data_IF_319772639186
#
_entry.id   IF_319772639186
#
_cell.length_a   1.000
_cell.length_b   1.000
_cell.length_c   1.000
_cell.angle_alpha   90.00
_cell.angle_beta   90.00
_cell.angle_gamma   90.00
#
_symmetry.space_group_name_H-M   'P 1'
#
loop_
_entity.id
_entity.type
_entity.pdbx_description
1 polymer ?
#
# COMPACT_ATOMS: atom_id res chain seq x y z
N UNK A 1 -32.30 -4.07 5.42
CA UNK A 1 -31.51 -3.57 4.67
C UNK A 1 -30.17 -4.41 5.21
N UNK A 2 -29.25 -5.31 4.51
CA UNK A 2 -28.33 -6.13 4.61
C UNK A 2 -27.09 -5.26 4.19
N UNK A 3 -26.72 -4.30 5.21
CA UNK A 3 -25.25 -3.59 4.55
C UNK A 3 -24.15 -4.51 4.55
N UNK A 4 -23.47 -4.86 3.38
CA UNK A 4 -22.58 -5.28 2.98
C UNK A 4 -21.49 -4.51 3.43
N UNK A 5 -20.93 -4.07 4.58
CA UNK A 5 -19.52 -3.46 5.06
C UNK A 5 -18.20 -4.05 4.90
N UNK A 6 -17.70 -5.51 4.91
CA UNK A 6 -17.25 -5.79 5.10
C UNK A 6 -16.78 -6.47 3.29
N UNK A 7 -15.79 -5.23 3.06
CA UNK A 7 -15.51 -6.26 0.83
C UNK A 7 -15.45 -7.50 1.16
N UNK A 8 -16.21 -8.30 0.09
CA UNK A 8 -16.30 -9.47 0.20
C UNK A 8 -14.62 -10.58 -0.40
N UNK A 9 -13.72 -9.53 -0.19
CA UNK A 9 -12.11 -9.87 -0.94
C UNK A 9 -11.38 -10.04 -0.11
N UNK A 10 -11.22 -9.78 1.65
CA UNK A 10 -10.29 -10.03 2.09
C UNK A 10 -10.81 -11.58 2.70
N UNK A 11 -9.68 -12.59 2.16
CA UNK A 11 -9.51 -13.70 2.79
C UNK A 11 -8.47 -13.03 3.98
N UNK A 12 -9.31 -13.36 5.53
CA UNK A 12 -8.47 -13.62 6.56
C UNK A 12 -7.37 -14.20 6.65
N UNK A 13 -6.44 -14.45 5.70
CA UNK A 13 -5.25 -14.98 5.50
C UNK A 13 -4.38 -14.55 6.75
N UNK A 14 -4.00 -14.96 8.15
CA UNK A 14 -2.85 -14.81 8.41
C UNK A 14 -1.51 -14.79 7.54
N UNK A 15 -0.92 -13.70 7.48
CA UNK A 15 0.39 -14.16 7.03
C UNK A 15 1.13 -13.71 8.39
N UNK A 16 1.70 -14.82 8.88
CA UNK A 16 2.41 -15.37 10.10
C UNK A 16 3.69 -14.43 9.14
N UNK A 17 4.28 -13.08 9.35
CA UNK A 17 5.29 -12.30 9.41
C UNK A 17 6.78 -12.92 9.73
N UNK A 18 7.51 -13.93 9.67
CA UNK A 18 8.45 -14.33 9.65
C UNK A 18 9.24 -12.86 9.70
N UNK A 19 9.48 -12.54 11.57
CA UNK A 19 10.93 -11.53 11.72
C UNK A 19 12.51 -11.56 11.03
N UNK A 20 12.55 -11.30 9.91
CA UNK A 20 13.90 -10.54 9.62
C UNK A 20 14.07 -9.66 10.15
N UNK A 21 15.07 -10.13 11.34
CA UNK A 21 15.73 -8.58 11.33
C UNK A 21 16.91 -8.34 11.24
N UNK A 22 16.61 -7.45 9.82
CA UNK A 22 17.87 -6.40 9.13
C UNK A 22 18.67 -4.91 10.26
N UNK A 23 19.55 -5.29 10.41
CA UNK A 23 20.08 -3.90 11.51
C UNK A 23 20.82 -3.20 10.41
N UNK A 24 20.10 -2.02 10.14
CA UNK A 24 20.47 -1.03 9.22
C UNK A 24 20.95 0.17 10.05
N UNK A 25 22.41 0.56 9.93
CA UNK A 25 22.82 1.65 10.61
C UNK A 25 22.68 2.88 9.63
N UNK A 26 22.33 3.85 9.91
CA UNK A 26 21.62 4.64 8.64
C UNK A 26 22.46 5.95 9.79
N UNK A 27 23.63 6.46 8.46
CA UNK A 27 24.77 8.01 8.60
C UNK A 27 23.46 8.64 7.99
N UNK A 28 22.98 9.78 8.52
CA UNK A 28 21.91 10.36 8.04
C UNK A 28 22.59 11.61 7.49
N UNK A 29 23.30 11.87 5.87
CA UNK A 29 24.02 13.04 5.42
C UNK A 29 22.56 13.24 4.43
N UNK A 30 22.21 15.01 5.05
CA UNK A 30 21.26 15.45 4.26
C UNK A 30 21.36 16.08 3.29
N UNK A 31 21.71 15.72 2.18
CA UNK A 31 21.63 15.92 0.53
C UNK A 31 20.34 16.22 0.39
N UNK A 32 19.93 17.71 0.12
CA UNK A 32 18.71 18.01 -0.67
C UNK A 32 18.64 18.06 -2.24
N UNK A 33 17.90 16.40 -2.31
CA UNK A 33 17.74 16.25 -3.78
C UNK A 33 17.32 16.85 -4.57
N UNK A 34 17.05 17.89 -5.12
CA UNK A 34 16.51 18.55 -6.09
C UNK A 34 16.10 17.39 -7.08
N UNK A 35 15.00 17.38 -7.08
CA UNK A 35 14.30 16.30 -8.36
C UNK A 35 14.64 16.83 -9.49
N UNK A 36 15.46 15.98 -10.48
CA UNK A 36 15.41 16.24 -12.26
C UNK A 36 14.48 16.58 -12.43
N UNK A 37 14.20 18.00 -13.31
CA UNK A 37 13.24 18.20 -14.35
C UNK A 37 13.20 16.98 -15.18
N UNK A 38 11.59 16.55 -15.61
CA UNK A 38 11.87 15.59 -17.22
C UNK A 38 11.66 15.48 -17.62
N UNK A 39 13.05 14.86 -18.20
CA UNK A 39 13.66 14.72 -19.21
C UNK A 39 13.02 15.32 -20.92
N UNK A 40 12.62 15.93 -21.76
CA UNK A 40 12.39 16.06 -22.74
C UNK A 40 11.96 14.95 -23.47
N UNK A 41 10.52 15.07 -23.72
CA UNK A 41 10.69 13.32 -24.17
C UNK A 41 11.09 13.56 -25.41
N UNK A 42 11.72 12.91 -26.36
CA UNK A 42 12.42 12.31 -27.63
C UNK A 42 11.68 12.80 -28.64
N UNK A 43 11.24 13.69 -29.30
CA UNK A 43 10.23 13.90 -31.05
C UNK A 43 11.06 13.44 -31.36
N UNK A 44 10.65 11.91 -31.33
CA UNK A 44 11.08 10.86 -32.51
C UNK A 44 10.05 9.97 -32.93
N UNK A 45 9.95 10.17 -34.32
CA UNK A 45 8.84 8.73 -34.92
C UNK A 45 9.17 7.98 -35.17
N UNK A 46 9.62 6.84 -33.82
CA UNK A 46 10.26 5.59 -33.82
C UNK A 46 9.29 4.92 -34.77
N UNK A 47 8.96 4.72 -35.69
CA UNK A 47 8.34 3.06 -36.17
C UNK A 47 8.98 2.06 -35.91
N UNK A 48 8.55 1.59 -34.92
CA UNK A 48 9.46 0.26 -34.48
C UNK A 48 10.25 -0.67 -35.82
N UNK A 49 11.40 -0.53 -35.23
CA UNK A 49 12.62 -1.10 -36.28
C UNK A 49 12.05 -2.67 -36.49
N UNK A 50 11.58 -3.23 -37.64
CA UNK A 50 11.16 -4.59 -37.62
C UNK A 50 12.64 -5.78 -37.20
N UNK A 51 12.13 -6.13 -36.37
CA UNK A 51 13.53 -7.29 -35.80
C UNK A 51 13.93 -7.92 -36.63
N UNK A 52 15.43 -7.34 -37.26
CA UNK A 52 15.85 -7.69 -38.21
C UNK A 52 16.72 -9.28 -38.18
N UNK A 53 16.35 -9.81 -37.36
CA UNK A 53 16.73 -11.22 -36.90
C UNK A 53 16.13 -12.63 -37.98
N UNK A 54 17.06 -13.33 -38.21
CA UNK A 54 17.09 -14.82 -38.79
C UNK A 54 15.87 -15.59 -37.79
N UNK A 55 15.39 -16.19 -38.42
CA UNK A 55 13.96 -17.48 -37.83
C UNK A 55 14.85 -18.09 -36.43
N UNK A 56 16.21 -18.77 -36.49
CA UNK A 56 16.79 -19.53 -35.87
C UNK A 56 16.92 -18.79 -34.74
N UNK A 57 17.29 -17.10 -34.90
CA UNK A 57 17.84 -16.78 -33.63
C UNK A 57 16.43 -16.03 -32.72
N UNK A 58 15.66 -15.61 -33.41
CA UNK A 58 14.43 -15.80 -33.02
C UNK A 58 13.55 -17.18 -32.40
N UNK A 59 14.16 -18.60 -32.92
CA UNK A 59 14.04 -19.39 -31.62
C UNK A 59 14.62 -20.03 -30.88
N UNK A 60 15.71 -19.09 -30.69
CA UNK A 60 16.73 -18.84 -29.42
C UNK A 60 16.48 -18.17 -28.75
N UNK A 61 16.07 -16.84 -28.84
CA UNK A 61 15.56 -16.25 -28.14
C UNK A 61 14.37 -16.33 -27.16
N UNK A 62 13.27 -17.20 -27.71
CA UNK A 62 12.13 -17.90 -27.50
C UNK A 62 12.55 -18.85 -26.27
N UNK A 63 13.47 -19.74 -26.57
CA UNK A 63 14.02 -21.01 -25.87
C UNK A 63 14.25 -20.33 -24.36
N UNK A 64 15.32 -18.84 -24.56
CA UNK A 64 16.56 -18.24 -23.70
C UNK A 64 14.74 -17.68 -22.13
N UNK A 65 14.20 -17.26 -23.51
CA UNK A 65 12.89 -16.64 -22.38
C UNK A 65 12.31 -17.60 -22.17
N UNK A 66 11.78 -18.92 -21.94
CA UNK A 66 11.41 -19.87 -21.45
C UNK A 66 12.05 -20.36 -20.46
N UNK A 67 13.33 -20.41 -20.41
CA UNK A 67 14.25 -20.47 -19.62
C UNK A 67 14.26 -19.41 -17.93
N UNK A 68 14.47 -17.81 -18.56
CA UNK A 68 14.27 -17.18 -17.77
C UNK A 68 12.79 -17.27 -17.23
N UNK A 69 11.27 -17.34 -17.99
CA UNK A 69 10.22 -17.73 -17.10
C UNK A 69 10.25 -18.66 -15.87
N UNK A 70 10.92 -20.20 -16.47
CA UNK A 70 11.33 -20.66 -15.21
C UNK A 70 11.55 -20.40 -14.40
N UNK A 71 12.52 -20.06 -13.93
CA UNK A 71 13.81 -19.26 -13.17
C UNK A 71 12.68 -18.27 -12.44
N UNK A 72 12.13 -17.31 -13.27
CA UNK A 72 11.24 -16.45 -12.38
C UNK A 72 9.90 -17.06 -11.89
N UNK A 73 9.74 -18.11 -12.17
CA UNK A 73 8.24 -18.75 -11.35
C UNK A 73 9.36 -19.74 -10.01
N UNK A 74 10.34 -19.69 -10.02
CA UNK A 74 10.67 -20.50 -9.12
C UNK A 74 11.67 -19.59 -8.12
N UNK A 75 10.93 -18.22 -8.36
CA UNK A 75 11.71 -17.27 -7.30
C UNK A 75 12.98 -16.24 -7.30
N UNK A 76 13.65 -17.03 -8.22
CA UNK A 76 15.17 -16.67 -8.81
C UNK A 76 15.15 -15.58 -9.12
N UNK A 77 14.87 -14.35 -9.06
CA UNK A 77 15.27 -13.07 -9.71
C UNK A 77 15.87 -12.33 -10.65
N UNK A 78 16.79 -12.21 -9.39
CA UNK A 78 18.13 -12.34 -10.27
C UNK A 78 18.80 -13.05 -11.34
N UNK A 79 18.85 -14.08 -11.02
CA UNK A 79 18.96 -15.23 -12.45
C UNK A 79 18.35 -15.28 -13.41
N UNK A 80 16.85 -14.85 -13.53
CA UNK A 80 15.41 -14.77 -14.11
C UNK A 80 15.54 -13.41 -14.83
N UNK A 81 16.52 -12.00 -14.10
CA UNK A 81 17.05 -10.81 -14.40
C UNK A 81 17.96 -10.95 -15.62
N UNK A 82 18.83 -11.73 -15.44
CA UNK A 82 20.36 -11.76 -15.97
C UNK A 82 20.09 -12.62 -17.54
N UNK A 83 19.18 -13.55 -17.25
CA UNK A 83 18.81 -14.54 -18.77
C UNK A 83 17.82 -13.08 -19.89
N UNK A 84 16.84 -12.21 -18.96
CA UNK A 84 16.11 -11.49 -20.16
C UNK A 84 17.22 -10.20 -20.49
N UNK A 85 18.12 -9.80 -19.40
CA UNK A 85 19.10 -9.17 -20.19
C UNK A 85 19.75 -9.29 -20.72
N UNK A 86 20.11 -10.78 -21.09
CA UNK A 86 21.29 -11.12 -22.16
C UNK A 86 20.53 -11.41 -23.83
N UNK A 87 19.40 -11.39 -23.29
CA UNK A 87 18.17 -10.86 -24.44
C UNK A 87 18.27 -9.85 -25.22
N UNK A 88 18.06 -9.04 -24.16
CA UNK A 88 17.65 -7.53 -24.37
C UNK A 88 18.82 -6.59 -25.02
N UNK A 89 20.27 -7.61 -24.16
CA UNK A 89 21.46 -6.70 -25.27
C UNK A 89 21.85 -7.21 -26.87
N UNK A 90 20.89 -8.19 -27.30
CA UNK A 90 20.93 -8.64 -28.51
C UNK A 90 19.74 -8.25 -29.41
N UNK A 91 18.33 -8.36 -28.57
CA UNK A 91 16.92 -7.85 -28.64
C UNK A 91 16.70 -6.86 -28.46
N UNK A 92 17.07 -5.77 -28.49
CA UNK A 92 17.07 -4.57 -27.18
C UNK A 92 15.19 -4.07 -26.98
N UNK A 93 14.32 -4.48 -28.23
CA UNK A 93 13.09 -4.16 -28.16
C UNK A 93 12.26 -5.54 -28.25
N UNK A 94 12.70 -6.68 -27.10
CA UNK A 94 11.94 -7.96 -26.72
C UNK A 94 11.18 -7.64 -25.51
N UNK A 95 9.79 -7.56 -25.79
CA UNK A 95 8.14 -7.04 -25.42
C UNK A 95 8.60 -8.04 -23.89
N UNK A 96 8.41 -9.29 -23.78
CA UNK A 96 8.30 -10.10 -23.03
C UNK A 96 9.80 -10.02 -21.77
N UNK A 97 10.91 -9.52 -22.47
CA UNK A 97 12.16 -9.99 -21.78
C UNK A 97 12.43 -8.57 -20.86
N UNK A 98 11.53 -7.32 -21.70
CA UNK A 98 11.44 -6.07 -20.67
C UNK A 98 10.13 -6.47 -19.82
N UNK A 99 9.06 -6.73 -20.11
CA UNK A 99 8.27 -7.10 -19.11
C UNK A 99 8.64 -7.85 -18.02
N UNK A 100 9.11 -8.69 -18.47
CA UNK A 100 9.36 -9.74 -16.80
C UNK A 100 10.67 -9.49 -16.47
N UNK A 101 11.84 -8.63 -17.13
CA UNK A 101 13.03 -8.37 -16.39
C UNK A 101 12.44 -6.43 -15.83
N UNK A 102 11.70 -5.84 -16.00
CA UNK A 102 11.06 -5.03 -15.02
C UNK A 102 10.38 -5.45 -13.79
N UNK A 103 9.39 -6.63 -13.49
CA UNK A 103 9.46 -7.37 -12.46
C UNK A 103 10.22 -7.98 -11.85
N UNK A 104 11.28 -8.81 -12.37
CA UNK A 104 12.11 -9.33 -11.16
C UNK A 104 12.77 -8.51 -10.81
N UNK A 105 13.05 -7.09 -11.35
CA UNK A 105 13.53 -6.10 -10.58
C UNK A 105 12.64 -5.44 -9.33
N UNK A 106 11.26 -5.36 -9.82
CA UNK A 106 10.53 -5.10 -8.68
C UNK A 106 10.55 -5.98 -7.55
N UNK A 107 10.64 -7.49 -7.65
CA UNK A 107 10.82 -8.73 -6.84
C UNK A 107 11.69 -8.17 -5.90
N UNK A 108 13.03 -7.97 -6.48
CA UNK A 108 14.14 -7.50 -5.67
C UNK A 108 14.43 -6.36 -5.06
N UNK A 109 13.16 -5.23 -5.57
CA UNK A 109 13.09 -4.13 -4.74
C UNK A 109 13.93 -2.84 -5.28
N UNK A 110 14.26 -3.05 -6.77
CA UNK A 110 15.22 -2.20 -7.68
C UNK A 110 13.98 -1.78 -8.34
N UNK A 111 13.39 -0.48 -7.87
CA UNK A 111 11.85 -0.04 -7.90
C UNK A 111 12.65 1.13 -9.43
N UNK A 112 14.05 1.38 -9.27
CA UNK A 112 13.96 2.41 -10.42
C UNK A 112 14.33 2.14 -11.89
N UNK A 113 15.01 0.77 -11.78
CA UNK A 113 15.45 0.01 -12.82
C UNK A 113 14.05 -1.00 -13.40
N UNK A 114 13.27 -1.53 -12.73
CA UNK A 114 12.15 -1.99 -12.85
C UNK A 114 11.32 -0.47 -13.82
N UNK A 115 11.39 0.55 -13.40
CA UNK A 115 10.78 1.35 -14.21
C UNK A 115 11.31 2.02 -15.65
N UNK A 116 12.53 1.74 -15.62
CA UNK A 116 13.41 1.73 -17.04
C UNK A 116 12.32 0.73 -18.00
N UNK A 117 12.89 -0.52 -17.52
CA UNK A 117 11.92 -1.41 -18.27
C UNK A 117 10.88 -1.14 -18.77
N UNK A 118 10.03 -1.14 -17.61
CA UNK A 118 8.57 -0.88 -17.64
C UNK A 118 7.99 -0.02 -18.74
N UNK A 119 8.62 1.71 -18.63
CA UNK A 119 8.43 2.30 -19.59
C UNK A 119 8.80 1.85 -20.67
N UNK A 120 9.93 1.20 -21.63
CA UNK A 120 9.91 1.19 -22.58
C UNK A 120 9.53 -0.06 -23.04
N UNK A 121 9.09 -1.04 -22.24
CA UNK A 121 7.85 -2.07 -22.93
C UNK A 121 6.84 -1.18 -22.86
N UNK A 122 6.45 -0.34 -22.07
CA UNK A 122 5.02 0.68 -22.62
C UNK A 122 5.17 1.39 -23.57
N UNK A 123 6.61 1.80 -24.47
CA UNK A 123 6.13 2.50 -25.76
C UNK A 123 5.87 1.31 -26.84
N UNK A 124 6.31 0.34 -26.48
CA UNK A 124 6.12 -1.05 -27.59
C UNK A 124 4.29 -1.53 -27.50
N UNK A 125 4.04 -1.15 -25.99
CA UNK A 125 2.69 -1.92 -25.85
C UNK A 125 1.81 -1.00 -25.05
N UNK A 126 1.26 0.41 -25.76
CA UNK A 126 1.06 1.69 -24.37
C UNK A 126 -0.26 1.14 -24.10
N UNK A 127 -1.32 -0.12 -24.46
CA UNK A 127 -2.05 -0.22 -24.07
C UNK A 127 -2.38 -1.13 -23.11
N UNK A 128 -0.98 -1.74 -22.82
CA UNK A 128 -1.11 -2.77 -21.48
C UNK A 128 -1.33 -2.52 -20.42
N UNK A 129 -2.24 -2.81 -19.41
CA UNK A 129 -2.74 -2.77 -18.17
C UNK A 129 -1.27 -2.98 -17.18
N UNK A 130 -1.01 -4.19 -17.00
CA UNK A 130 -0.20 -4.76 -16.31
C UNK A 130 1.04 -3.98 -16.56
N UNK A 131 1.71 -3.42 -17.37
CA UNK A 131 2.86 -2.69 -17.22
C UNK A 131 2.16 -1.24 -16.49
N UNK A 132 1.44 -0.65 -16.40
CA UNK A 132 0.72 0.17 -15.96
C UNK A 132 0.62 -0.07 -14.39
N UNK A 133 -0.27 -1.17 -14.31
CA UNK A 133 0.12 -1.68 -12.51
C UNK A 133 1.30 -1.68 -11.80
N UNK A 134 2.00 -2.26 -12.70
CA UNK A 134 3.74 -2.62 -12.03
C UNK A 134 4.36 -1.23 -12.02
N UNK A 135 4.11 -0.50 -12.93
CA UNK A 135 4.76 1.10 -12.62
C UNK A 135 4.19 1.95 -11.88
N UNK A 136 2.79 1.72 -11.31
CA UNK A 136 1.94 2.02 -10.04
C UNK A 136 3.19 1.95 -8.69
N UNK A 137 3.58 0.59 -8.78
CA UNK A 137 4.09 0.20 -7.91
C UNK A 137 5.68 0.30 -7.74
N UNK A 138 6.09 0.51 -8.56
CA UNK A 138 8.07 1.17 -8.92
C UNK A 138 7.72 2.22 -8.24
N UNK A 139 6.60 3.40 -8.83
CA UNK A 139 6.46 4.83 -8.54
C UNK A 139 6.32 4.71 -6.90
N UNK A 140 5.53 3.99 -6.46
CA UNK A 140 4.70 4.05 -4.95
C UNK A 140 6.17 3.61 -4.40
N UNK A 141 7.23 3.01 -4.34
CA UNK A 141 8.02 2.36 -3.68
C UNK A 141 9.27 3.61 -3.34
N UNK A 142 9.07 4.42 -4.79
CA UNK A 142 9.71 5.60 -4.51
C UNK A 142 8.87 6.59 -4.60
N UNK A 143 8.04 6.60 -3.74
CA UNK A 143 7.59 7.85 -3.39
C UNK A 143 7.21 8.89 -4.29
N UNK A 144 7.06 8.94 -5.73
CA UNK A 144 6.71 9.67 -6.81
C UNK A 144 5.36 9.73 -6.70
N UNK A 145 4.40 9.95 -5.62
CA UNK A 145 3.01 10.07 -5.63
C UNK A 145 2.63 11.20 -6.99
N UNK A 146 3.11 12.42 -7.63
CA UNK A 146 2.24 12.73 -8.75
C UNK A 146 2.83 11.72 -9.71
N UNK A 147 3.55 11.22 -10.13
CA UNK A 147 3.31 10.10 -11.05
C UNK A 147 2.46 8.97 -11.37
N UNK A 148 2.38 8.57 -9.54
CA UNK A 148 1.48 7.41 -9.37
C UNK A 148 0.19 8.02 -9.82
N UNK A 149 -0.13 9.18 -9.52
CA UNK A 149 -1.74 9.72 -9.48
C UNK A 149 -2.07 9.94 -11.18
N UNK A 150 -0.93 10.32 -11.91
CA UNK A 150 -0.55 10.11 -13.20
C UNK A 150 -1.22 8.70 -13.71
N UNK A 151 -0.42 7.56 -13.67
CA UNK A 151 -0.13 6.52 -13.88
C UNK A 151 -1.75 5.72 -14.11
N UNK A 152 -2.81 5.71 -12.42
CA UNK A 152 -3.71 5.18 -12.01
C UNK A 152 -4.82 5.97 -12.55
N UNK A 153 -4.85 6.97 -13.39
CA UNK A 153 -6.13 8.03 -14.35
C UNK A 153 -5.63 7.39 -15.39
N UNK A 154 -4.60 7.11 -15.95
CA UNK A 154 -4.66 6.67 -17.49
C UNK A 154 -4.99 5.32 -17.00
N UNK A 155 -5.16 4.36 -16.36
CA UNK A 155 -5.58 2.77 -15.90
C UNK A 155 -7.00 3.16 -16.00
N UNK A 156 -7.50 3.84 -15.43
CA UNK A 156 -9.24 4.46 -14.92
C UNK A 156 -9.93 4.57 -16.38
N UNK A 157 -8.88 5.24 -17.43
CA UNK A 157 -9.15 6.01 -18.20
C UNK A 157 -9.54 4.90 -19.32
N UNK A 158 -8.55 3.91 -19.39
CA UNK A 158 -8.94 2.86 -20.05
C UNK A 158 -9.59 1.53 -19.71
N UNK A 159 -9.70 1.50 -18.67
CA UNK A 159 -11.30 0.65 -17.65
C UNK A 159 -12.53 1.51 -18.45
N UNK A 160 -12.76 2.75 -18.44
CA UNK A 160 -13.42 3.35 -18.93
C UNK A 160 -14.18 3.05 -20.63
N UNK A 161 -13.16 3.13 -21.11
CA UNK A 161 -13.19 2.58 -22.62
C UNK A 161 -13.57 1.19 -23.27
N UNK A 162 -12.81 0.29 -22.13
CA UNK A 162 -13.33 -1.02 -22.54
C UNK A 162 -14.50 -1.07 -21.82
N UNK A 163 -14.98 -0.52 -21.14
CA UNK A 163 -16.62 -0.93 -20.04
C UNK A 163 -17.28 -0.52 -21.27
N UNK A 164 -17.49 0.70 -21.30
CA UNK A 164 -17.90 1.68 -22.67
C UNK A 164 -18.36 0.80 -24.49
N UNK A 165 -17.13 -0.27 -24.34
CA UNK A 165 -17.13 -1.10 -25.57
C UNK A 165 -18.05 -2.27 -25.39
N UNK A 166 -17.92 -2.83 -23.67
CA UNK A 166 -18.70 -3.91 -23.51
C UNK A 166 -19.34 -3.74 -22.03
N UNK A 167 -19.97 -3.30 -22.56
CA UNK A 167 -21.52 -2.83 -21.19
C UNK A 167 -21.65 -3.81 -20.05
N UNK A 168 -21.86 -4.98 -20.97
CA UNK A 168 -22.04 -6.56 -20.24
C UNK A 168 -21.11 -7.30 -19.62
N UNK A 169 -19.68 -6.71 -19.72
CA UNK A 169 -19.09 -7.37 -19.43
C UNK A 169 -18.40 -6.23 -18.04
N UNK A 170 -19.75 -6.90 -16.62
CA UNK A 170 -19.20 -6.42 -15.56
C UNK A 170 -17.40 -6.28 -15.00
N UNK A 171 -17.44 -7.68 -15.33
CA UNK A 171 -15.37 -7.83 -15.06
C UNK A 171 -14.61 -7.95 -16.45
N UNK A 172 -13.30 -7.50 -15.63
CA UNK A 172 -12.56 -6.89 -17.14
C UNK A 172 -12.11 -8.46 -16.98
N UNK A 173 -12.13 -8.81 -18.71
CA UNK A 173 -12.03 -10.21 -18.97
C UNK A 173 -11.17 -10.06 -20.27
N UNK A 174 -9.76 -9.66 -20.03
CA UNK A 174 -8.87 -9.09 -21.06
C UNK A 174 -7.75 -10.37 -20.73
N UNK A 175 -8.56 -11.49 -21.15
CA UNK A 175 -8.23 -12.51 -20.36
C UNK A 175 -7.38 -12.78 -18.98
N UNK A 176 -8.00 -13.07 -18.01
CA UNK A 176 -7.02 -13.48 -17.08
C UNK A 176 -5.93 -13.68 -16.94
N UNK A 177 -5.12 -13.12 -16.97
CA UNK A 177 -3.66 -13.38 -16.71
C UNK A 177 -3.93 -14.67 -15.21
N UNK A 178 -2.96 -15.87 -15.41
CA UNK A 178 -2.81 -16.69 -14.40
C UNK A 178 -1.82 -16.20 -13.07
N UNK A 179 -1.48 -14.69 -13.60
CA UNK A 179 -1.32 -13.76 -12.20
C UNK A 179 -2.46 -13.27 -11.08
N UNK A 180 -3.23 -14.81 -10.72
CA UNK A 180 -4.01 -14.29 -9.49
C UNK A 180 -3.30 -14.26 -8.29
N UNK A 181 -2.05 -14.51 -8.46
CA UNK A 181 -0.71 -14.74 -7.22
C UNK A 181 0.13 -13.78 -6.92
N UNK A 182 0.15 -12.48 -7.58
CA UNK A 182 1.41 -11.41 -7.20
C UNK A 182 0.72 -9.86 -7.22
N UNK A 183 -0.19 -9.35 -6.86
CA UNK A 183 -0.62 -8.41 -6.52
C UNK A 183 -1.38 -8.53 -5.58
N UNK A 184 -1.50 -8.78 -4.26
CA UNK A 184 -2.04 -8.39 -2.72
C UNK A 184 -1.97 -6.93 -3.41
N UNK A 185 -3.80 -6.56 -3.31
CA UNK A 185 -4.11 -5.17 -3.93
C UNK A 185 -3.40 -4.53 -2.91
N UNK A 186 -3.04 -4.44 -2.28
CA UNK A 186 -2.94 -3.69 -0.96
C UNK A 186 -1.00 -3.50 -0.93
N UNK A 187 -1.02 -2.42 -0.83
CA UNK A 187 0.23 -1.57 -1.21
C UNK A 187 0.75 -0.81 -0.14
N UNK A 188 1.62 -0.53 0.31
CA UNK A 188 2.15 0.78 1.54
C UNK A 188 2.92 1.54 1.09
N UNK A 189 1.98 2.56 1.05
CA UNK A 189 2.26 3.93 0.68
C UNK A 189 3.44 4.55 1.25
N UNK A 190 2.79 4.75 2.93
CA UNK A 190 3.73 5.68 3.79
C UNK A 190 4.50 5.01 4.39
N UNK A 191 5.03 4.85 5.48
CA UNK A 191 5.29 4.38 6.63
C UNK A 191 5.63 5.54 7.69
N UNK A 192 4.66 5.97 8.69
CA UNK A 192 5.12 7.17 9.48
C UNK A 192 5.19 6.57 11.30
N UNK A 193 6.25 7.35 11.73
CA UNK A 193 6.90 6.97 13.03
C UNK A 193 6.02 7.96 13.95
N UNK A 194 5.65 7.65 15.23
CA UNK A 194 4.65 8.40 16.13
C UNK A 194 5.75 8.31 17.18
N UNK A 195 5.33 8.95 17.71
CA UNK A 195 5.58 9.41 19.16
C UNK A 195 5.33 7.82 20.06
N UNK A 196 6.05 7.35 21.14
CA UNK A 196 6.15 6.06 21.72
C UNK A 196 6.77 4.92 20.78
N UNK A 197 7.54 5.10 19.56
CA UNK A 197 7.94 4.14 18.87
C UNK A 197 6.80 3.86 18.16
N UNK A 198 5.59 3.84 18.15
CA UNK A 198 4.35 3.44 16.88
C UNK A 198 4.57 3.63 15.63
N UNK A 199 4.03 2.39 14.21
CA UNK A 199 4.20 3.15 13.40
C UNK A 199 3.00 2.93 12.72
N UNK A 200 2.79 3.60 12.31
CA UNK A 200 1.50 3.80 11.51
C UNK A 200 1.81 3.28 10.01
N UNK A 201 1.33 3.04 8.83
CA UNK A 201 1.56 2.25 7.61
C UNK A 201 -0.23 2.93 7.25
N UNK A 202 0.07 3.78 6.13
CA UNK A 202 -0.96 4.02 5.18
C UNK A 202 -0.80 3.34 3.63
N UNK A 203 -1.51 2.10 3.72
CA UNK A 203 -2.06 1.43 2.86
C UNK A 203 -2.65 1.69 1.52
N UNK A 204 -2.59 1.50 0.26
CA UNK A 204 -3.90 1.56 -0.57
C UNK A 204 -3.99 -0.10 -1.28
N UNK A 205 -4.83 -0.02 -0.87
CA UNK A 205 -6.05 -1.48 -1.86
C UNK A 205 -5.86 -0.67 -3.01
N UNK A 206 -5.84 -1.14 -4.49
CA UNK A 206 -5.97 -0.89 -5.66
C UNK A 206 -6.80 -2.00 -6.24
N UNK A 207 -7.89 -2.44 -6.09
CA UNK A 207 -8.23 -2.97 -7.04
C UNK A 207 -9.23 -2.56 -8.48
N UNK A 208 -8.48 -2.44 -9.67
CA UNK A 208 -8.45 -2.20 -10.91
C UNK A 208 -9.68 -3.03 -11.69
N UNK A 209 -10.21 -4.29 -11.14
CA UNK A 209 -11.47 -4.75 -11.77
C UNK A 209 -12.51 -3.97 -10.92
N UNK A 210 -12.84 -3.96 -10.06
CA UNK A 210 -14.01 -3.61 -9.23
C UNK A 210 -14.15 -1.85 -9.20
N UNK A 211 -15.20 -1.86 -9.37
CA UNK A 211 -15.35 0.34 -9.22
C UNK A 211 -15.99 -0.08 -7.52
N UNK A 212 -15.12 0.73 -6.56
CA UNK A 212 -14.25 2.10 -7.19
C UNK A 212 -13.23 1.65 -6.76
N UNK A 213 -11.93 1.68 -7.57
CA UNK A 213 -10.84 0.85 -7.51
C UNK A 213 -10.04 1.21 -6.31
N UNK A 214 -10.17 1.71 -5.32
CA UNK A 214 -9.31 2.45 -4.24
C UNK A 214 -9.91 2.35 -3.03
N UNK A 215 -9.70 2.03 -1.99
CA UNK A 215 -9.46 1.81 -0.67
C UNK A 215 -8.35 2.05 -0.12
N UNK A 216 -8.23 3.50 1.02
CA UNK A 216 -7.01 3.49 1.49
C UNK A 216 -7.07 2.64 2.84
N UNK A 217 -6.21 2.62 3.71
CA UNK A 217 -6.32 1.98 5.10
C UNK A 217 -5.07 2.27 5.55
N UNK A 218 -5.20 3.03 6.85
CA UNK A 218 -4.22 3.17 7.87
C UNK A 218 -4.10 1.93 8.74
N UNK A 219 -3.18 1.25 9.05
CA UNK A 219 -2.51 0.29 10.26
C UNK A 219 -1.76 0.53 10.96
N UNK A 220 -2.34 0.75 12.31
CA UNK A 220 -1.11 1.36 13.66
C UNK A 220 -0.71 0.07 14.20
N UNK A 221 0.59 -0.11 14.72
CA UNK A 221 1.29 -1.12 15.36
C UNK A 221 2.15 -0.13 16.29
N UNK A 222 2.09 -0.79 17.59
CA UNK A 222 2.24 -0.58 18.89
C UNK A 222 4.29 -0.82 18.39
N UNK A 223 5.28 -0.70 19.67
CA UNK A 223 6.47 -0.34 19.27
C UNK A 223 6.98 -2.39 19.37
N UNK A 224 6.06 -3.29 19.89
CA UNK A 224 6.12 -4.66 20.07
C UNK A 224 5.80 -5.52 18.45
N UNK A 225 5.25 -4.37 17.42
CA UNK A 225 4.63 -5.00 16.12
C UNK A 225 2.98 -5.06 16.14
N UNK A 226 2.56 -5.16 17.28
CA UNK A 226 1.10 -5.30 17.64
C UNK A 226 0.11 -4.20 17.17
N UNK A 227 -0.59 -5.19 16.23
CA UNK A 227 -1.52 -4.19 15.35
C UNK A 227 -2.94 -3.28 16.64
N UNK A 228 -2.92 -2.09 16.82
CA UNK A 228 -3.62 -0.89 17.81
C UNK A 228 -4.69 -1.08 17.27
N UNK A 229 -4.53 -0.11 15.84
CA UNK A 229 -5.97 0.41 15.07
C UNK A 229 -6.10 -0.03 13.28
N UNK A 230 -7.10 -0.21 12.99
CA UNK A 230 -7.43 -0.04 11.60
C UNK A 230 -8.57 0.81 11.06
N UNK A 231 -8.20 2.01 10.11
CA UNK A 231 -8.89 2.77 9.43
C UNK A 231 -9.09 2.61 8.08
N UNK A 232 -9.89 3.19 7.73
CA UNK A 232 -10.42 2.79 6.57
C UNK A 232 -11.10 3.72 5.78
N UNK A 233 -10.69 4.30 4.69
CA UNK A 233 -11.63 4.92 3.29
C UNK A 233 -11.77 3.91 2.70
N UNK A 234 -13.10 3.37 2.77
CA UNK A 234 -13.64 2.47 1.28
C UNK A 234 -14.68 2.76 1.31
N UNK A 235 -15.08 2.70 -0.54
CA UNK A 235 -16.16 3.16 -1.01
C UNK A 235 -17.50 2.00 -0.67
N UNK A 236 -18.30 2.57 -0.59
CA UNK A 236 -20.30 1.94 -0.16
C UNK A 236 -20.58 2.19 -1.86
N UNK A 237 -21.23 1.01 -2.42
CA UNK A 237 -21.60 1.30 -3.51
C UNK A 237 -22.91 1.45 -3.30
N UNK A 238 -23.71 0.82 -2.53
CA UNK A 238 -25.58 0.61 -2.15
C UNK A 238 -25.96 2.30 -1.69
N UNK A 239 -24.65 2.57 -0.87
CA UNK A 239 -24.86 4.40 -0.15
C UNK A 239 -24.89 5.06 -1.83
N UNK A 240 -24.03 4.70 -2.43
CA UNK A 240 -24.00 5.66 -4.14
C UNK A 240 -24.85 5.50 -4.61
N UNK A 241 -25.70 4.36 -4.64
CA UNK A 241 -26.56 4.04 -5.71
C UNK A 241 -28.16 4.81 -5.09
N UNK A 242 -28.13 4.32 -3.63
CA UNK A 242 -29.34 5.09 -2.77
C UNK A 242 -29.04 6.94 -2.70
N UNK A 243 -28.23 6.71 -2.96
CA UNK A 243 -28.26 8.53 -3.18
C UNK A 243 -28.46 9.16 -4.11
N UNK A 244 -27.96 8.62 -5.43
CA UNK A 244 -28.40 8.86 -6.67
C UNK A 244 -29.40 8.88 -6.90
N UNK A 245 -30.61 7.41 -6.75
CA UNK A 245 -32.05 7.46 -6.77
C UNK A 245 -32.77 8.30 -5.68
N UNK A 246 -32.49 8.78 -4.61
CA UNK A 246 -32.98 9.86 -3.80
C UNK A 246 -32.86 11.41 -4.15
N UNK A 247 -31.93 11.77 -5.47
CA UNK A 247 -31.64 12.54 -5.86
C UNK A 247 -31.81 12.79 -7.34
N UNK A 248 -32.45 12.42 -8.30
CA UNK A 248 -32.59 12.05 -9.49
C UNK A 248 -31.93 13.35 -10.39
N UNK A 249 -32.54 14.76 -10.18
CA UNK A 249 -32.56 15.79 -10.91
C UNK A 249 -31.33 16.46 -10.47
N UNK A 250 -30.81 16.08 -9.45
CA UNK A 250 -29.39 17.08 -8.86
C UNK A 250 -27.95 16.29 -9.30
N UNK A 251 -27.60 17.11 -10.70
CA UNK A 251 -25.92 16.68 -10.90
C UNK A 251 -24.96 16.35 -9.95
N UNK A 252 -24.96 17.02 -9.14
CA UNK A 252 -24.27 17.23 -8.14
C UNK A 252 -23.97 15.28 -7.15
N UNK A 253 -25.17 15.00 -6.75
CA UNK A 253 -25.58 13.40 -6.34
C UNK A 253 -25.53 12.46 -7.57
N UNK A 254 -26.02 12.65 -9.07
CA UNK A 254 -25.61 11.86 -10.04
C UNK A 254 -24.37 11.46 -10.13
N UNK A 255 -23.35 12.58 -10.06
CA UNK A 255 -21.76 12.25 -10.13
C UNK A 255 -21.19 11.80 -8.42
N UNK A 256 -22.30 11.95 -7.52
CA UNK A 256 -21.06 11.22 -6.23
C UNK A 256 -20.80 9.68 -6.27
N UNK A 257 -19.68 9.71 -5.60
CA UNK A 257 -19.10 8.40 -4.84
C UNK A 257 -19.11 8.49 -3.60
N UNK A 258 -19.76 7.76 -3.02
CA UNK A 258 -19.74 7.78 -1.71
C UNK A 258 -18.86 7.17 -0.99
N UNK A 259 -17.79 7.48 0.08
CA UNK A 259 -16.70 6.52 0.52
C UNK A 259 -16.65 7.38 1.72
N UNK A 260 -16.62 5.78 2.70
CA UNK A 260 -17.08 5.92 4.03
C UNK A 260 -15.48 5.95 4.40
N UNK A 261 -15.65 6.57 5.79
CA UNK A 261 -14.22 7.08 6.72
C UNK A 261 -14.87 6.36 8.07
N UNK A 262 -14.41 5.13 8.14
CA UNK A 262 -14.26 3.91 9.25
C UNK A 262 -13.28 3.18 10.01
N UNK A 263 -13.17 3.43 11.23
CA UNK A 263 -12.52 2.37 11.79
C UNK A 263 -12.86 0.59 12.85
N UNK A 264 -11.98 0.10 12.27
CA UNK A 264 -12.59 -1.80 12.54
C UNK A 264 -12.21 -1.74 14.17
N UNK A 265 -12.67 -2.25 14.87
CA UNK A 265 -12.03 -2.93 15.83
C UNK A 265 -12.10 -4.18 15.99
N UNK A 266 -10.79 -4.62 16.21
CA UNK A 266 -11.27 -6.41 15.97
C UNK A 266 -10.76 -6.49 17.68
N UNK A 267 -11.32 -8.27 17.98
CA UNK A 267 -10.85 -8.60 19.55
C UNK A 267 -11.03 -10.22 19.30
N UNK A 268 -9.64 -10.46 19.40
CA UNK A 268 -8.93 -11.84 19.08
C UNK A 268 -9.14 -11.93 17.44
N UNK A 269 -9.76 -12.82 16.78
CA UNK A 269 -9.89 -12.75 15.29
C UNK A 269 -11.13 -12.28 14.81
N UNK A 270 -12.14 -12.17 15.57
CA UNK A 270 -13.15 -11.12 15.20
C UNK A 270 -13.34 -9.72 15.24
N UNK A 271 -14.13 -9.46 14.23
CA UNK A 271 -14.53 -7.80 14.06
C UNK A 271 -15.55 -7.74 15.55
N UNK A 272 -15.22 -6.55 16.09
CA UNK A 272 -16.13 -6.45 17.33
C UNK A 272 -16.88 -5.16 17.13
N UNK A 273 -16.37 -4.33 16.83
CA UNK A 273 -17.30 -2.87 16.09
C UNK A 273 -16.68 -2.48 14.99
N UNK A 274 -17.59 -1.52 13.85
CA UNK A 274 -17.39 -0.80 13.24
C UNK A 274 -17.57 0.71 13.83
N UNK A 275 -16.87 1.39 13.42
CA UNK A 275 -16.90 2.87 13.94
C UNK A 275 -16.76 3.89 12.75
N UNK A 276 -17.88 4.09 12.52
CA UNK A 276 -18.08 5.40 11.09
C UNK A 276 -18.51 6.74 11.16
N UNK A 277 -17.21 7.45 10.55
CA UNK A 277 -16.60 9.10 11.28
C UNK A 277 -17.63 9.82 10.40
N UNK A 278 -17.39 9.72 9.45
CA UNK A 278 -17.99 11.01 7.97
C UNK A 278 -17.61 9.99 6.42
N UNK A 279 -18.80 11.16 5.53
CA UNK A 279 -18.69 10.49 4.51
C UNK A 279 -18.10 11.08 3.08
N UNK A 280 -17.10 11.00 2.41
CA UNK A 280 -17.13 12.10 1.12
C UNK A 280 -17.94 11.59 0.07
N UNK A 281 -18.18 12.48 -0.82
CA UNK A 281 -19.04 12.10 -1.84
C UNK A 281 -18.16 11.59 -3.33
N UNK A 282 -16.49 12.09 -3.16
CA UNK A 282 -15.62 12.33 -4.15
C UNK A 282 -14.54 11.39 -4.12
N UNK A 283 -13.84 10.88 -4.71
CA UNK A 283 -12.42 9.76 -4.78
C UNK A 283 -11.76 10.87 -4.16
N UNK A 284 -11.16 10.10 -3.11
CA UNK A 284 -10.49 10.65 -2.15
C UNK A 284 -8.96 10.98 -2.75
N UNK A 285 -7.74 11.79 -3.46
CA UNK A 285 -6.56 12.04 -3.82
C UNK A 285 -5.58 11.26 -2.29
N UNK A 286 -4.86 10.67 -2.72
CA UNK A 286 -3.41 10.18 -1.93
C UNK A 286 -3.58 10.81 -0.72
N UNK A 287 -3.06 12.74 -0.83
CA UNK A 287 -2.96 13.59 0.20
C UNK A 287 -4.15 14.16 0.73
N UNK A 288 -5.30 14.29 0.04
CA UNK A 288 -6.67 14.08 1.27
C UNK A 288 -6.68 12.91 1.95
N UNK A 289 -6.52 11.89 1.37
CA UNK A 289 -6.91 10.70 2.81
C UNK A 289 -5.81 10.75 4.04
N UNK A 290 -4.51 11.19 3.14
CA UNK A 290 -3.29 11.23 4.22
C UNK A 290 -3.76 12.04 5.67
N UNK A 291 -3.90 13.45 4.78
CA UNK A 291 -4.09 14.47 5.93
C UNK A 291 -5.56 14.06 6.91
N UNK A 292 -6.57 13.48 6.05
CA UNK A 292 -7.91 12.86 6.99
C UNK A 292 -7.35 11.47 8.02
N UNK A 293 -6.61 11.23 7.66
CA UNK A 293 -5.96 9.67 8.69
C UNK A 293 -5.24 10.74 9.82
N UNK A 294 -4.58 11.36 9.21
CA UNK A 294 -3.69 12.20 10.09
C UNK A 294 -4.69 13.20 11.36
N UNK A 295 -5.81 13.53 10.68
CA UNK A 295 -6.34 14.60 12.00
C UNK A 295 -7.06 13.82 12.23
N UNK A 296 -7.49 12.34 11.74
CA UNK A 296 -8.54 11.60 12.73
C UNK A 296 -7.76 11.24 13.95
N UNK A 297 -6.07 10.73 13.58
CA UNK A 297 -5.54 10.61 14.74
C UNK A 297 -5.26 11.30 15.63
N UNK A 298 -4.99 12.64 15.02
CA UNK A 298 -4.94 13.71 16.20
C UNK A 298 -5.93 14.60 17.09
N UNK A 299 -7.51 13.86 16.27
CA UNK A 299 -8.48 14.55 17.25
C UNK A 299 -9.57 13.44 16.33
N UNK A 300 -9.64 12.09 17.55
CA UNK A 300 -10.87 11.46 16.46
C UNK A 300 -12.50 11.89 17.05
N UNK A 301 -13.20 12.25 15.75
CA UNK A 301 -14.28 12.32 15.96
C UNK A 301 -15.20 11.66 16.75
N UNK A 302 -16.28 12.24 17.09
CA UNK A 302 -17.32 11.13 17.58
C UNK A 302 -17.80 10.40 16.00
N UNK A 303 -18.33 8.93 16.50
CA UNK A 303 -18.95 8.49 15.51
C UNK A 303 -20.43 8.88 14.93
N UNK A 304 -20.27 8.69 14.01
CA UNK A 304 -22.01 8.83 13.24
C UNK A 304 -22.74 7.93 13.64
N UNK A 305 -22.00 6.65 13.03
CA UNK A 305 -22.68 5.33 13.26
C UNK A 305 -21.97 4.31 13.99
N UNK A 306 -22.28 3.31 15.27
CA UNK A 306 -21.46 2.33 15.21
C UNK A 306 -21.79 1.19 15.46
N UNK A 307 -21.26 -0.35 14.46
CA UNK A 307 -22.10 -0.56 14.25
C UNK A 307 -21.35 -2.10 15.04
N UNK A 308 -22.03 -2.85 16.27
CA UNK A 308 -21.32 -3.85 16.92
C UNK A 308 -21.65 -4.95 16.06
N UNK A 309 -20.01 -6.17 16.55
CA UNK A 309 -19.88 -7.14 16.12
C UNK A 309 -21.22 -8.03 15.95
N UNK A 310 -22.34 -7.81 17.24
CA UNK A 310 -23.38 -8.57 16.70
C UNK A 310 -24.59 -8.65 15.59
N UNK A 311 -24.16 -7.22 15.66
CA UNK A 311 -24.77 -7.07 14.21
C UNK A 311 -24.67 -7.41 13.14
N UNK A 312 -23.00 -7.12 12.93
CA UNK A 312 -22.14 -7.50 11.83
C UNK A 312 -22.78 -9.06 11.55
N UNK A 313 -22.80 -9.91 12.73
CA UNK A 313 -23.04 -11.33 12.35
C UNK A 313 -24.92 -11.73 11.74
N UNK A 314 -25.76 -10.55 11.61
CA UNK A 314 -27.20 -10.74 11.96
C UNK A 314 -27.84 -10.66 12.82
N UNK A 315 -27.32 -10.24 14.44
CA UNK A 315 -27.94 -10.24 15.31
C UNK A 315 -28.91 -9.00 15.09
N UNK A 316 -30.06 -8.83 15.97
CA UNK A 316 -30.63 -7.99 16.51
C UNK A 316 -30.53 -6.36 16.22
N UNK A 317 -30.24 -5.43 15.56
CA UNK A 317 -30.03 -4.37 15.61
C UNK A 317 -30.08 -3.43 17.15
N UNK A 318 -29.28 -3.29 17.92
CA UNK A 318 -29.18 -2.61 19.01
C UNK A 318 -29.36 -1.12 19.07
N UNK A 319 -30.40 -0.87 19.94
CA UNK A 319 -31.12 0.88 19.94
C UNK A 319 -30.14 1.60 19.68
N UNK A 320 -29.92 2.58 18.69
CA UNK A 320 -29.44 3.40 18.70
C UNK A 320 -29.29 3.76 20.32
N UNK A 321 -27.84 4.23 21.26
CA UNK A 321 -27.85 4.85 22.48
C UNK A 321 -28.33 6.40 22.08
N UNK A 322 -29.38 6.55 22.71
CA UNK A 322 -30.10 8.22 22.88
C UNK A 322 -28.74 8.94 22.48
N UNK A 323 -28.81 10.17 21.95
CA UNK A 323 -27.53 10.66 22.39
C UNK A 323 -27.48 11.21 23.76
N UNK A 324 -26.19 10.80 24.41
CA UNK A 324 -25.71 11.17 25.82
C UNK A 324 -25.92 12.81 25.78
N UNK A 325 -26.65 13.01 26.70
CA UNK A 325 -26.86 14.48 27.09
C UNK A 325 -25.50 15.32 26.92
N UNK A 326 -24.65 15.96 26.22
CA UNK A 326 -23.34 16.86 25.99
C UNK A 326 -22.59 17.00 27.50
N UNK A 327 -21.82 16.09 28.29
CA UNK A 327 -21.61 16.71 29.57
C UNK A 327 -21.33 17.72 29.66
N UNK A 328 -22.12 18.26 30.63
CA UNK A 328 -21.94 19.72 31.10
C UNK A 328 -20.47 20.14 31.04
N UNK A 329 -20.26 20.82 30.74
CA UNK A 329 -18.50 21.44 30.78
C UNK A 329 -18.21 21.49 32.03
N UNK A 330 -17.05 20.61 31.81
CA UNK A 330 -16.07 20.28 33.68
C UNK A 330 -16.28 22.16 34.38
N UNK A 331 -16.96 22.15 35.09
CA UNK A 331 -17.23 23.33 36.22
C UNK A 331 -15.42 23.42 36.35
N UNK A 332 -14.46 24.67 35.96
CA UNK A 332 -13.86 25.10 36.47
C UNK A 332 -13.19 24.41 37.86
N UNK A 333 -12.31 24.02 38.60
CA UNK A 333 -12.49 23.95 39.65
C UNK A 333 -12.09 25.52 40.27
N UNK A 334 -12.51 25.65 41.74
CA UNK A 334 -12.15 26.99 42.31
C UNK A 334 -11.31 26.81 42.62
N UNK A 335 -10.15 27.60 42.76
CA UNK A 335 -8.52 27.76 43.00
C UNK A 335 -8.40 27.45 44.69
N UNK A 336 -7.46 26.61 45.11
CA UNK A 336 -7.37 26.30 46.83
C UNK A 336 -6.47 27.49 47.20
N UNK A 337 -6.80 28.82 47.62
CA UNK A 337 -5.53 29.34 48.59
C UNK A 337 -5.55 28.42 49.98
N UNK A 338 -4.36 27.86 50.61
CA UNK A 338 -4.15 27.42 51.58
C UNK A 338 -2.80 26.28 51.57
N UNK A 339 -1.63 26.87 52.32
CA UNK A 339 -0.82 27.01 52.67
C UNK A 339 -0.65 25.77 53.34
N UNK A 340 -0.14 24.31 53.23
CA UNK A 340 -0.12 23.08 54.08
C UNK A 340 1.38 22.46 53.78
N UNK A 341 2.28 22.64 54.08
CA UNK A 341 3.45 21.51 54.61
C UNK A 341 2.55 20.18 54.95
N UNK A 342 3.38 19.16 54.64
CA UNK A 342 3.04 17.70 54.50
C UNK A 342 4.51 17.02 54.25
N UNK A 343 4.31 16.45 55.12
CA UNK A 343 6.35 15.81 55.05
C UNK A 343 6.63 14.33 54.02
N UNK A 344 8.34 14.01 53.28
CA UNK A 344 8.30 13.03 52.68
C UNK A 344 8.72 11.93 53.96
N UNK A 345 8.26 10.56 53.29
CA UNK A 345 8.99 9.66 54.13
C UNK A 345 10.23 9.27 53.33
N UNK A 346 11.08 9.30 53.78
CA UNK A 346 12.31 8.33 53.72
C UNK A 346 12.01 7.32 53.97
N UNK A 347 12.23 6.21 52.98
CA UNK A 347 12.65 4.55 53.14
C UNK A 347 11.88 4.09 52.22
N UNK A 348 12.59 3.43 51.59
CA UNK A 348 12.44 2.00 50.57
C UNK A 348 13.98 1.81 49.88
N UNK A 349 14.05 0.25 50.50
CA UNK A 349 15.29 -0.31 50.35
C UNK A 349 15.28 -0.67 49.12
N UNK A 350 16.96 -0.52 48.20
CA UNK A 350 17.19 -0.40 46.59
C UNK A 350 16.99 -2.12 46.43
N UNK A 351 16.18 -1.97 45.16
CA UNK A 351 16.05 -2.99 44.21
C UNK A 351 17.08 -3.41 43.54
N UNK A 352 17.77 -4.76 43.75
CA UNK A 352 18.68 -5.16 43.29
C UNK A 352 18.27 -5.89 42.03
N UNK A 353 18.72 -5.43 40.67
CA UNK A 353 18.73 -5.53 39.37
C UNK A 353 19.58 -6.95 39.52
N UNK A 354 18.74 -7.79 38.46
CA UNK A 354 19.97 -9.38 38.08
C UNK A 354 20.67 -8.83 37.15
N UNK A 355 22.29 -9.26 36.90
CA UNK A 355 23.59 -9.24 36.30
C UNK A 355 22.99 -9.77 35.22
N UNK A 356 22.71 -9.27 33.88
CA UNK A 356 22.75 -9.90 32.39
C UNK A 356 23.92 -10.83 32.85
N UNK A 357 23.65 -11.68 32.08
CA UNK A 357 24.63 -12.55 31.73
C UNK A 357 25.35 -12.40 30.23
N UNK A 358 26.97 -13.04 30.05
CA UNK A 358 28.02 -12.27 29.54
C UNK A 358 27.92 -12.79 28.17
N UNK A 359 27.58 -11.68 27.05
CA UNK A 359 27.50 -12.09 25.75
C UNK A 359 28.80 -13.05 25.04
N UNK A 360 28.67 -14.19 24.45
CA UNK A 360 29.83 -14.97 23.91
C UNK A 360 30.61 -14.30 23.10
N UNK A 361 31.88 -14.33 23.18
CA UNK A 361 33.11 -13.88 22.58
C UNK A 361 33.18 -14.05 21.31
N UNK A 362 33.15 -13.36 20.30
CA UNK A 362 33.29 -13.27 18.62
C UNK A 362 34.75 -14.37 18.19
N UNK A 363 34.20 -15.32 17.69
CA UNK A 363 35.75 -16.21 16.88
C UNK A 363 36.50 -14.60 16.35
N UNK A 364 37.82 -15.06 16.64
CA UNK A 364 39.17 -14.37 16.38
C UNK A 364 38.77 -14.66 14.54
N UNK A 365 39.58 -13.14 13.85
CA UNK A 365 39.06 -12.80 12.77
C UNK A 365 40.82 -13.74 12.31
N UNK A 366 41.14 -14.13 11.20
CA UNK A 366 42.00 -15.00 10.25
C UNK A 366 43.19 -14.04 9.93
N UNK A 367 44.18 -14.22 10.02
CA UNK A 367 45.43 -13.45 10.23
C UNK A 367 45.61 -12.89 8.85
N UNK A 368 46.02 -11.49 9.00
CA UNK A 368 46.91 -11.15 8.21
C UNK A 368 48.58 -10.99 8.44
N UNK A 369 49.12 -11.76 6.89
CA UNK A 369 50.34 -12.12 6.59
C UNK A 369 51.10 -11.10 6.97
N UNK A 370 52.29 -10.72 7.73
CA UNK A 370 53.35 -9.79 7.77
C UNK A 370 54.19 -10.02 6.64
N UNK A 371 55.29 -8.66 6.32
CA UNK A 371 55.96 -9.01 4.92
C UNK A 371 57.05 -9.09 5.75
N UNK A 372 58.12 -10.26 5.09
CA UNK A 372 59.73 -10.10 5.54
C UNK A 372 60.30 -9.01 5.02
N UNK A 373 61.09 -8.24 6.01
CA UNK A 373 62.32 -7.56 5.66
C UNK A 373 63.23 -7.93 4.60
N UNK A 374 63.59 -7.15 3.89
CA UNK A 374 65.36 -7.23 3.00
C UNK A 374 65.89 -6.25 3.82
#
# INVERSE_FOLDING_TARGET
>A
MRISLIPRYLPLRLMATAGLALLFTAVAALAQTTAPAPAPAPAGTNAPAASTHSPEKLKEFEQRFGEGLKLYQQEKYAEARAVFEGILAEAPDAKGSLFYGGNACLFMGESAKAIEYLERFRVLVPQDPRAIVHLIQANQALKRTPRVDALRRQLLAMRKEVLAKNPDRDKWDLGRPEISVLVDPMFVRERIRMQGGAVMEICEAFNYYDSPNAVYMAQIFAKDGKRLRNIYISYDPDKTAKLRKEHPNDAKYQKAEVFIYSEIFVKGEETDRIDIYDFKLVPPTYDATRKWLLEMLARPPKPVESISGDELRGGPAQPAAAPQPSAPAPRQPAAPSGQGNIAVPQDAPPVVTPRQPAAPRAPAAPGTTRPTPR
#
